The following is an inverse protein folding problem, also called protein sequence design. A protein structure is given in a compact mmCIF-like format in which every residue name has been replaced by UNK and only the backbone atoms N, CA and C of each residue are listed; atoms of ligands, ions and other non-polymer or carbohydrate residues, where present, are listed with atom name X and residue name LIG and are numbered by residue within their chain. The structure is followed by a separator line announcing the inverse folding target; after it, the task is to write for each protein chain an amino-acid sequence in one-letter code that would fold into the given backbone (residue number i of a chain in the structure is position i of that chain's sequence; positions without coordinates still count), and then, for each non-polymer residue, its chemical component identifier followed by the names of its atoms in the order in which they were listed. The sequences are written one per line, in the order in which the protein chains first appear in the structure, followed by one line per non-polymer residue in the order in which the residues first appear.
data_IF_954827008633
#
_entry.id   IF_954827008633
#
_cell.length_a   1.000
_cell.length_b   1.000
_cell.length_c   1.000
_cell.angle_alpha   90.00
_cell.angle_beta   90.00
_cell.angle_gamma   90.00
#
_symmetry.space_group_name_H-M   'P 1'
#
loop_
_entity.id
_entity.type
_entity.pdbx_description
1 polymer ?
#
# COMPACT_ATOMS: atom_id res chain seq x y z
N UNK A 1 16.33 2.26 -14.37
CA UNK A 1 16.57 1.16 -12.62
C UNK A 1 15.66 1.80 -11.54
N UNK A 2 14.77 1.51 -11.05
CA UNK A 2 14.39 2.43 -9.76
C UNK A 2 14.62 0.98 -8.82
N UNK A 3 15.07 1.71 -7.42
CA UNK A 3 15.59 1.10 -6.76
C UNK A 3 14.81 0.28 -5.35
N UNK A 4 14.74 -1.10 -5.65
CA UNK A 4 13.81 -1.73 -4.92
C UNK A 4 14.32 -1.60 -2.97
N UNK A 5 15.21 -0.37 -2.69
CA UNK A 5 15.71 -0.17 -1.23
C UNK A 5 14.95 1.32 -1.08
N UNK A 6 14.83 2.03 -2.31
CA UNK A 6 13.48 3.49 -1.80
C UNK A 6 12.54 2.96 -0.98
N UNK A 7 11.44 1.57 -1.63
CA UNK A 7 10.46 1.39 -1.48
C UNK A 7 10.11 0.98 -0.24
N UNK A 8 10.63 0.67 0.79
CA UNK A 8 10.58 0.63 2.39
C UNK A 8 9.90 2.14 2.95
N UNK A 9 10.83 2.90 2.82
CA UNK A 9 10.63 4.50 2.81
C UNK A 9 9.21 5.16 2.52
N UNK A 10 9.33 4.50 1.46
CA UNK A 10 7.69 5.71 0.52
C UNK A 10 6.82 4.23 1.14
N UNK A 11 7.23 3.04 1.47
CA UNK A 11 5.78 2.51 2.00
C UNK A 11 4.58 3.08 3.21
N UNK A 12 5.57 3.26 4.06
CA UNK A 12 4.80 4.21 5.45
C UNK A 12 4.20 5.62 4.89
N UNK A 13 4.78 6.07 3.85
CA UNK A 13 3.81 7.68 3.39
C UNK A 13 3.12 7.35 2.18
N UNK A 14 3.71 6.33 1.10
CA UNK A 14 1.91 5.40 0.73
C UNK A 14 0.92 5.36 1.14
N UNK A 15 0.98 4.46 2.29
CA UNK A 15 0.06 3.89 3.54
C UNK A 15 -0.55 5.02 3.87
N UNK A 16 0.03 6.06 4.24
CA UNK A 16 -0.83 7.65 4.55
C UNK A 16 -1.63 8.33 3.60
N UNK A 17 -1.26 8.46 2.38
CA UNK A 17 -2.03 9.04 0.93
C UNK A 17 -2.48 7.99 1.07
N UNK A 18 -2.81 6.39 0.78
CA UNK A 18 -3.79 5.53 0.83
C UNK A 18 -5.16 5.79 1.73
N UNK A 19 -4.41 6.29 2.95
CA UNK A 19 -5.44 6.41 4.23
C UNK A 19 -6.42 7.46 3.92
N UNK A 20 -5.84 8.75 3.13
CA UNK A 20 -6.59 9.90 2.90
C UNK A 20 -7.36 9.63 2.05
N UNK A 21 -6.85 8.73 0.55
CA UNK A 21 -7.65 8.95 -0.45
C UNK A 21 -9.33 7.58 -0.17
N UNK A 22 -8.40 6.85 0.91
CA UNK A 22 -9.59 5.53 0.86
C UNK A 22 -10.22 5.65 2.43
N UNK A 23 -11.20 6.11 2.73
CA UNK A 23 -11.70 6.14 4.28
C UNK A 23 -11.88 4.29 4.41
N UNK A 24 -11.87 3.44 3.61
CA UNK A 24 -12.60 2.09 4.03
C UNK A 24 -10.96 1.74 4.66
N UNK A 25 -9.68 2.01 4.07
CA UNK A 25 -8.85 1.84 4.75
C UNK A 25 -8.68 2.08 6.31
N UNK A 26 -9.24 1.84 7.05
CA UNK A 26 -8.98 2.07 8.29
C UNK A 26 -7.74 1.65 8.50
N UNK A 27 -6.99 2.10 9.93
CA UNK A 27 -6.13 2.20 10.42
C UNK A 27 -5.72 0.68 11.07
N UNK A 28 -6.81 -0.03 11.27
CA UNK A 28 -6.71 -1.51 11.68
C UNK A 28 -6.58 -2.30 10.15
N UNK A 29 -7.13 -2.41 8.67
CA UNK A 29 -7.33 -2.27 8.00
C UNK A 29 -5.61 -2.44 7.31
N UNK A 30 -4.48 -1.24 7.55
CA UNK A 30 -3.66 -0.93 7.04
C UNK A 30 -2.77 -1.19 7.87
N UNK A 31 -2.97 -1.60 9.29
CA UNK A 31 -1.54 -2.15 9.82
C UNK A 31 -0.70 -3.35 9.24
N UNK A 32 0.72 -2.63 8.77
CA UNK A 32 1.17 -3.12 8.08
C UNK A 32 2.10 -2.93 8.82
N UNK A 33 3.21 -4.34 8.85
CA UNK A 33 3.88 -4.63 9.74
C UNK A 33 5.15 -4.24 8.43
N UNK A 34 6.23 -3.22 9.28
CA UNK A 34 7.25 -2.78 8.29
C UNK A 34 7.87 -3.66 7.35
N UNK A 35 8.12 -3.31 6.12
CA UNK A 35 8.42 -4.24 5.04
C UNK A 35 7.91 -5.55 4.35
N UNK A 36 6.38 -5.32 4.48
CA UNK A 36 5.95 -6.65 4.33
C UNK A 36 4.75 -6.14 2.83
N UNK A 37 5.55 -5.53 1.66
CA UNK A 37 4.99 -5.27 0.43
C UNK A 37 3.97 -6.01 -0.01
N UNK A 38 3.88 -7.36 0.07
CA UNK A 38 3.47 -8.45 -0.31
C UNK A 38 2.20 -8.30 0.19
N UNK A 39 2.09 -8.72 1.58
CA UNK A 39 1.13 -8.34 2.68
C UNK A 39 0.25 -7.65 2.28
N UNK A 40 0.60 -6.24 2.01
CA UNK A 40 0.27 -4.74 1.82
C UNK A 40 -0.83 -4.75 0.64
N UNK A 41 0.03 -5.42 -0.36
CA UNK A 41 -0.99 -5.78 -1.70
C UNK A 41 -2.36 -6.70 -1.77
N UNK A 42 -2.02 -7.76 -0.76
CA UNK A 42 -3.15 -8.86 -0.70
C UNK A 42 -4.39 -8.32 0.74
N UNK A 43 -3.97 -6.95 1.53
CA UNK A 43 -5.13 -6.31 1.82
C UNK A 43 -5.46 -5.29 1.30
N UNK A 44 -4.83 -4.78 0.66
CA UNK A 44 -5.69 -3.48 -0.22
C UNK A 44 -6.44 -4.44 -1.72
N UNK A 45 -5.87 -5.84 -1.52
CA UNK A 45 -6.91 -6.10 -2.77
C UNK A 45 -8.28 -6.47 -2.32
N UNK A 46 -8.30 -7.12 -1.02
CA UNK A 46 -9.57 -7.31 -0.19
C UNK A 46 -10.14 -6.34 0.18
N UNK A 47 -9.72 -5.03 0.78
CA UNK A 47 -10.01 -3.93 1.04
C UNK A 47 -10.45 -3.25 -0.07
N UNK A 48 -9.84 -2.69 -1.07
CA UNK A 48 -10.20 -2.75 -2.06
C UNK A 48 -11.09 -2.76 -3.35
N UNK A 49 -11.26 -3.91 -3.31
CA UNK A 49 -11.88 -5.23 -4.26
C UNK A 49 -11.35 -5.11 -5.37
N UNK A 50 -9.97 -4.61 -5.42
CA UNK A 50 -8.76 -4.30 -6.61
C UNK A 50 -7.97 -5.02 -7.00
N UNK A 51 -6.92 -5.65 -8.26
CA UNK A 51 -6.20 -6.43 -8.11
C UNK A 51 -5.08 -5.91 -7.54
N UNK A 52 -3.58 -7.08 -7.54
CA UNK A 52 -2.43 -6.69 -7.17
C UNK A 52 -1.88 -5.58 -8.26
N UNK A 53 -2.30 -5.81 -9.22
CA UNK A 53 -1.25 -4.92 -9.85
C UNK A 53 -1.93 -3.27 -10.20
N UNK A 54 -3.30 -3.28 -9.43
CA UNK A 54 -3.97 -1.88 -9.51
C UNK A 54 -2.99 -1.53 -7.83
N UNK A 55 -3.09 -2.35 -6.71
CA UNK A 55 -2.49 -1.90 -5.99
C UNK A 55 -1.48 -1.71 -5.91
N UNK A 56 -0.51 -1.83 -6.73
CA UNK A 56 0.97 -1.62 -7.00
C UNK A 56 1.30 -0.03 -7.38
N UNK A 57 -0.04 -0.07 -8.64
CA UNK A 57 -0.15 0.88 -9.29
C UNK A 57 -0.27 2.06 -8.36
N UNK A 58 -0.93 2.28 -7.76
CA UNK A 58 -1.57 2.99 -6.39
C UNK A 58 -0.34 3.29 -5.38
N UNK A 59 0.71 2.10 -4.68
CA UNK A 59 1.81 2.83 -4.73
C UNK A 59 3.20 3.59 -5.32
N UNK A 60 2.90 2.83 -6.33
CA UNK A 60 4.08 3.75 -7.72
C UNK A 60 3.44 4.60 -7.44
N UNK A 61 2.63 5.50 -8.19
CA UNK A 61 1.62 6.67 -8.27
C UNK A 61 1.55 7.72 -7.02
N UNK A 62 1.84 7.02 -6.06
CA UNK A 62 2.18 7.94 -4.83
C UNK A 62 3.48 8.51 -4.51
#
# INVERSE_FOLDING_TARGET
MKNLTELKGKLNEAKGKLKQRYAILTDDGLLLVDGKKDEMLGRLQVKLGKEKNAAETLISKL
#
